data_IF_528228858487
#
_entry.id   IF_528228858487
#
_cell.length_a   1.000
_cell.length_b   1.000
_cell.length_c   1.000
_cell.angle_alpha   90.00
_cell.angle_beta   90.00
_cell.angle_gamma   90.00
#
_symmetry.space_group_name_H-M   'P 1'
#
loop_
_entity.id
_entity.type
_entity.pdbx_description
1 polymer ?
#
# COMPACT_ATOMS: atom_id res chain seq x y z
N UNK A 1 19.80 -22.76 26.69
CA UNK A 1 19.96 -22.60 25.50
C UNK A 1 19.09 -21.35 24.87
N UNK A 2 19.81 -20.26 25.23
CA UNK A 2 18.63 -18.85 24.50
C UNK A 2 18.21 -18.68 22.95
N UNK A 3 17.53 -19.05 22.74
CA UNK A 3 17.16 -19.02 21.35
C UNK A 3 17.39 -17.08 21.74
N UNK A 4 18.00 -16.22 20.97
CA UNK A 4 17.76 -15.13 20.68
C UNK A 4 17.00 -15.13 19.16
N UNK A 5 15.65 -14.84 19.76
CA UNK A 5 14.44 -14.33 18.87
C UNK A 5 15.09 -13.30 18.17
N UNK A 6 15.87 -13.12 16.94
CA UNK A 6 16.42 -12.53 16.29
C UNK A 6 14.78 -11.57 15.34
N UNK A 7 14.28 -10.01 16.19
CA UNK A 7 13.81 -9.33 15.64
C UNK A 7 14.15 -9.12 13.98
N UNK A 8 13.21 -9.60 13.42
CA UNK A 8 13.37 -9.69 11.54
C UNK A 8 13.48 -7.98 11.19
N UNK A 9 12.74 -7.01 11.87
CA UNK A 9 12.63 -5.92 12.08
C UNK A 9 14.02 -5.41 12.62
N UNK A 10 15.02 -4.04 12.94
CA UNK A 10 15.16 -3.82 13.68
C UNK A 10 14.42 -2.63 14.39
N UNK A 11 14.41 -2.80 16.16
CA UNK A 11 13.72 -2.14 17.00
C UNK A 11 13.96 -0.25 16.64
N UNK A 12 15.40 0.15 15.92
CA UNK A 12 15.15 1.49 14.97
C UNK A 12 14.24 2.02 13.75
N UNK A 13 14.05 0.89 13.15
CA UNK A 13 12.62 0.62 12.28
C UNK A 13 11.38 1.17 12.71
N UNK A 14 10.94 0.32 13.59
CA UNK A 14 9.62 0.09 13.87
C UNK A 14 9.07 1.60 14.81
N UNK A 15 9.95 2.50 15.10
CA UNK A 15 9.35 3.42 15.53
C UNK A 15 9.46 4.90 14.52
N UNK A 16 8.21 5.39 14.04
CA UNK A 16 7.85 6.01 13.12
C UNK A 16 8.22 7.63 13.68
N UNK A 17 9.21 8.56 13.25
CA UNK A 17 9.25 9.55 13.64
C UNK A 17 8.26 10.69 14.07
N UNK A 18 7.98 11.77 15.23
CA UNK A 18 7.40 12.44 15.41
C UNK A 18 6.99 13.41 14.19
N UNK A 19 5.57 13.49 14.60
CA UNK A 19 5.25 14.77 13.14
C UNK A 19 4.41 15.82 14.06
N UNK A 20 4.55 17.22 13.37
CA UNK A 20 4.48 18.54 14.32
C UNK A 20 2.65 18.54 14.22
N UNK A 21 2.48 18.31 13.05
CA UNK A 21 1.09 18.47 12.97
C UNK A 21 0.13 17.42 12.92
N UNK A 22 0.99 16.08 13.72
CA UNK A 22 0.17 15.29 14.00
C UNK A 22 -1.41 15.22 14.86
N UNK A 23 -1.89 16.50 15.54
CA UNK A 23 -2.79 16.67 16.73
C UNK A 23 -3.51 17.71 15.98
N UNK A 24 -3.45 18.25 15.01
CA UNK A 24 -4.17 18.81 13.85
C UNK A 24 -5.34 17.89 13.70
N UNK A 25 -5.33 16.47 13.36
CA UNK A 25 -6.36 16.11 12.90
C UNK A 25 -7.69 16.15 13.70
N UNK A 26 -8.62 16.74 12.49
CA UNK A 26 -10.14 16.52 13.00
C UNK A 26 -10.48 15.81 13.85
N UNK A 27 -11.02 15.14 14.88
CA UNK A 27 -12.13 14.51 15.59
C UNK A 27 -13.32 13.86 14.86
N UNK A 28 -13.94 14.52 13.73
CA UNK A 28 -14.66 13.65 13.50
C UNK A 28 -14.56 14.48 11.38
N UNK A 29 -13.59 13.53 11.45
CA UNK A 29 -13.45 13.33 10.18
C UNK A 29 -14.81 13.18 9.16
N UNK A 30 -15.52 12.80 8.14
CA UNK A 30 -16.51 11.50 7.30
C UNK A 30 -15.70 11.09 6.56
N UNK A 31 -15.72 9.77 6.50
CA UNK A 31 -14.87 8.57 5.90
C UNK A 31 -15.85 8.92 4.88
N UNK A 32 -15.29 9.01 3.43
CA UNK A 32 -16.09 9.24 2.38
C UNK A 32 -15.69 7.63 1.15
N UNK A 33 -16.76 7.16 1.90
CA UNK A 33 -17.19 5.87 0.76
C UNK A 33 -16.24 6.10 -0.83
N UNK A 34 -15.35 5.22 -1.17
CA UNK A 34 -14.65 5.40 -2.55
C UNK A 34 -15.63 4.87 -3.75
N UNK A 35 -16.48 5.63 -4.13
CA UNK A 35 -17.33 5.84 -5.41
C UNK A 35 -17.04 6.35 -6.44
N UNK A 36 -16.29 5.28 -7.70
CA UNK A 36 -15.79 5.84 -9.30
C UNK A 36 -16.23 6.77 -9.44
N UNK A 37 -15.71 7.88 -9.79
CA UNK A 37 -15.63 8.73 -11.25
C UNK A 37 -14.37 9.63 -11.04
N UNK A 38 -13.51 9.19 -11.79
CA UNK A 38 -12.14 10.19 -12.26
C UNK A 38 -12.52 11.93 -12.25
N UNK A 39 -13.54 12.24 -12.76
CA UNK A 39 -13.68 13.28 -12.84
C UNK A 39 -13.96 14.51 -11.82
N UNK A 40 -14.73 13.46 -10.99
CA UNK A 40 -15.35 14.02 -9.83
C UNK A 40 -14.38 14.75 -8.37
N UNK A 41 -13.44 13.56 -8.40
CA UNK A 41 -12.14 14.31 -7.59
C UNK A 41 -11.73 14.61 -7.26
N UNK A 42 -11.05 15.54 -8.67
CA UNK A 42 -10.42 17.20 -8.68
C UNK A 42 -11.14 18.50 -8.08
N UNK A 43 -12.42 18.25 -8.91
CA UNK A 43 -13.31 19.47 -8.42
C UNK A 43 -14.05 19.11 -6.83
N UNK A 44 -13.68 17.92 -6.54
CA UNK A 44 -13.76 18.09 -4.94
C UNK A 44 -12.81 18.13 -3.96
N UNK A 45 -11.53 18.19 -4.94
CA UNK A 45 -10.10 18.11 -3.92
C UNK A 45 -10.12 19.93 -3.62
N UNK A 46 -10.19 20.67 -4.62
CA UNK A 46 -10.17 22.00 -4.33
C UNK A 46 -10.30 22.70 -3.45
N UNK A 47 -11.77 22.45 -2.73
CA UNK A 47 -12.90 22.65 -1.72
C UNK A 47 -11.89 22.37 -0.16
N UNK A 48 -11.63 20.95 0.06
CA UNK A 48 -11.09 20.46 0.65
C UNK A 48 -9.63 20.46 1.04
N UNK A 49 -8.57 21.16 -0.37
CA UNK A 49 -7.16 21.49 -0.11
C UNK A 49 -7.51 22.71 0.92
N UNK A 50 -8.20 24.20 0.96
CA UNK A 50 -8.41 25.41 0.66
C UNK A 50 -8.57 25.59 2.76
N UNK A 51 -9.99 24.19 3.00
CA UNK A 51 -9.69 24.09 4.27
C UNK A 51 -9.13 23.41 5.08
N UNK A 52 -8.23 22.22 4.66
CA UNK A 52 -6.85 21.88 5.12
C UNK A 52 -5.50 22.53 4.84
N UNK A 53 -5.18 23.58 4.13
CA UNK A 53 -4.53 24.44 3.93
C UNK A 53 -4.67 25.36 5.28
N UNK A 54 -6.03 26.55 5.43
CA UNK A 54 -6.56 26.65 5.88
C UNK A 54 -6.44 26.48 7.73
N UNK A 55 -6.49 25.05 8.02
CA UNK A 55 -6.47 24.90 9.37
C UNK A 55 -5.63 24.04 9.74
N UNK A 56 -4.01 23.88 8.76
CA UNK A 56 -3.05 23.39 9.29
C UNK A 56 -3.45 21.68 9.54
N UNK A 57 -3.97 21.33 8.44
CA UNK A 57 -4.64 19.51 8.67
C UNK A 57 -3.85 18.56 8.17
N UNK A 58 -3.20 18.01 8.33
CA UNK A 58 -2.20 17.25 7.67
C UNK A 58 -2.59 16.07 6.75
N UNK A 59 -2.35 15.71 5.21
CA UNK A 59 -2.62 14.92 4.72
C UNK A 59 -2.24 13.32 4.80
N UNK A 60 -1.47 13.19 6.32
CA UNK A 60 -0.95 11.92 6.15
C UNK A 60 -0.95 11.48 7.90
N UNK A 61 -1.66 10.24 7.84
CA UNK A 61 -2.07 9.76 9.48
C UNK A 61 -0.78 8.66 10.10
N UNK A 62 -0.27 8.74 11.25
CA UNK A 62 0.51 7.44 11.63
C UNK A 62 -0.34 6.32 11.74
N UNK A 63 -0.36 5.36 11.13
CA UNK A 63 -0.34 3.47 11.15
C UNK A 63 0.51 2.58 11.94
N UNK A 64 0.10 2.03 12.67
CA UNK A 64 1.03 0.85 13.51
C UNK A 64 0.46 -0.81 13.02
N UNK A 65 1.58 -1.19 11.92
CA UNK A 65 1.27 -2.58 11.62
C UNK A 65 1.39 -3.29 12.05
N UNK A 66 1.06 -4.60 12.79
CA UNK A 66 1.42 -5.77 13.05
C UNK A 66 2.71 -6.72 12.05
N UNK A 67 3.79 -6.99 12.67
CA UNK A 67 4.43 -7.80 11.69
C UNK A 67 4.74 -9.03 12.14
N UNK A 68 4.70 -9.40 13.75
CA UNK A 68 5.01 -10.35 13.72
C UNK A 68 3.88 -10.79 15.61
N UNK A 69 2.88 -11.57 15.35
CA UNK A 69 1.78 -12.07 16.29
C UNK A 69 2.58 -12.69 17.99
N UNK A 70 3.76 -13.43 17.28
CA UNK A 70 3.98 -14.03 18.45
C UNK A 70 4.58 -13.07 19.41
N UNK A 71 5.66 -12.72 18.96
CA UNK A 71 6.83 -11.32 19.54
C UNK A 71 5.86 -10.47 19.67
N UNK A 72 4.89 -9.88 19.36
CA UNK A 72 4.18 -8.84 19.12
C UNK A 72 5.26 -7.60 19.02
N UNK A 73 5.66 -7.61 17.71
CA UNK A 73 6.61 -7.21 16.70
C UNK A 73 5.39 -5.97 15.99
N UNK A 74 5.38 -4.78 16.35
CA UNK A 74 5.25 -3.75 15.47
C UNK A 74 6.02 -2.40 14.81
N UNK A 75 5.70 -2.47 13.90
CA UNK A 75 5.91 -0.88 13.18
C UNK A 75 5.22 -0.03 12.64
N UNK A 76 5.52 1.19 12.88
CA UNK A 76 4.76 2.48 12.83
C UNK A 76 5.72 3.38 10.96
N UNK A 77 4.33 3.60 10.61
CA UNK A 77 4.91 4.56 9.08
C UNK A 77 3.49 5.29 9.14
N UNK A 78 4.05 6.57 8.61
CA UNK A 78 3.22 7.56 8.23
C UNK A 78 2.60 7.27 6.69
N UNK A 79 1.09 7.10 6.76
CA UNK A 79 0.48 6.85 5.42
C UNK A 79 -0.24 7.83 5.07
N UNK A 80 -0.20 8.23 3.59
CA UNK A 80 -1.42 9.01 3.04
C UNK A 80 -2.37 8.91 2.64
N UNK A 81 -3.02 9.86 3.25
CA UNK A 81 -4.48 9.53 3.36
C UNK A 81 -5.52 10.27 1.86
N UNK A 82 -6.49 9.24 1.38
CA UNK A 82 -6.74 9.04 0.14
C UNK A 82 -7.81 10.50 0.07
N UNK A 83 -7.58 11.35 -0.68
CA UNK A 83 -8.82 12.44 -1.10
C UNK A 83 -8.25 13.80 -0.65
N UNK A 84 -6.98 13.39 -0.16
CA UNK A 84 -6.34 14.97 0.67
C UNK A 84 -5.40 15.57 -0.22
N UNK A 85 -5.16 16.82 -0.14
CA UNK A 85 -3.68 16.99 -0.05
C UNK A 85 -2.36 16.99 0.83
N UNK A 86 -1.57 16.98 0.27
CA UNK A 86 -0.08 17.39 1.35
C UNK A 86 0.04 18.44 1.05
N UNK A 87 0.12 19.02 2.40
CA UNK A 87 0.69 20.25 2.25
C UNK A 87 2.21 20.41 2.53
N UNK A 88 3.26 21.29 2.44
CA UNK A 88 4.35 21.45 2.15
C UNK A 88 5.34 20.55 2.78
N UNK A 89 4.97 20.72 4.37
CA UNK A 89 5.09 19.91 5.68
C UNK A 89 5.37 18.56 5.55
N UNK A 90 4.32 18.21 5.04
CA UNK A 90 4.21 16.60 4.98
C UNK A 90 4.43 16.07 4.08
N UNK A 91 4.95 16.57 2.94
CA UNK A 91 6.07 16.04 1.76
C UNK A 91 7.28 16.14 2.00
N UNK A 92 7.83 17.05 2.76
CA UNK A 92 9.21 17.66 3.14
C UNK A 92 9.09 16.01 4.05
N UNK A 93 8.26 16.26 5.44
CA UNK A 93 8.81 15.16 6.51
C UNK A 93 8.66 13.50 5.95
N UNK A 94 8.02 13.28 5.25
CA UNK A 94 7.48 12.25 4.29
C UNK A 94 8.56 11.85 3.41
N UNK A 95 9.69 12.80 2.80
CA UNK A 95 10.87 12.68 2.05
C UNK A 95 11.68 12.51 3.22
N UNK A 96 12.31 12.85 4.00
CA UNK A 96 13.14 12.55 5.39
C UNK A 96 12.73 11.44 5.64
N UNK A 97 11.62 10.93 6.37
CA UNK A 97 11.53 9.42 6.75
C UNK A 97 11.43 8.18 5.62
N UNK A 98 11.47 8.32 4.40
CA UNK A 98 11.46 7.88 3.07
C UNK A 98 12.66 6.40 2.91
N UNK A 99 13.91 6.71 3.52
CA UNK A 99 14.94 6.39 3.66
C UNK A 99 14.42 4.47 4.55
N UNK A 100 14.15 4.96 6.02
CA UNK A 100 13.60 4.17 6.87
C UNK A 100 12.13 3.43 6.48
N UNK A 101 11.80 4.01 5.22
CA UNK A 101 10.14 3.21 5.10
C UNK A 101 10.59 2.04 3.70
N UNK A 102 11.59 2.76 3.20
CA UNK A 102 12.21 1.65 2.19
C UNK A 102 12.46 0.74 2.53
N UNK A 103 13.64 0.87 3.74
CA UNK A 103 14.16 -0.47 4.44
C UNK A 103 13.16 -1.15 5.51
N UNK A 104 12.16 -0.75 5.59
CA UNK A 104 10.92 -1.57 6.27
C UNK A 104 10.43 -2.37 5.02
N UNK A 105 10.45 -1.56 3.70
CA UNK A 105 9.70 -2.14 2.64
C UNK A 105 10.59 -3.44 2.06
N UNK A 106 11.74 -3.13 1.63
CA UNK A 106 12.78 -4.27 1.73
C UNK A 106 12.60 -5.43 2.34
N UNK A 107 12.09 -5.06 3.67
CA UNK A 107 12.41 -6.32 4.56
C UNK A 107 10.89 -7.16 4.57
N UNK A 108 10.18 -6.46 4.28
CA UNK A 108 9.04 -6.81 4.12
C UNK A 108 8.93 -7.94 2.89
N UNK A 109 9.05 -7.38 1.56
CA UNK A 109 9.50 -7.96 0.22
C UNK A 109 10.22 -8.86 0.67
N UNK A 110 11.36 -9.47 1.43
CA UNK A 110 12.64 -10.39 1.56
C UNK A 110 11.60 -11.77 2.41
N UNK A 111 10.72 -11.30 3.41
CA UNK A 111 10.20 -12.60 4.43
C UNK A 111 8.59 -12.83 3.57
N UNK A 112 8.38 -11.99 2.48
CA UNK A 112 7.02 -12.19 2.27
C UNK A 112 6.68 -13.06 0.62
N UNK A 113 5.65 -13.52 0.24
CA UNK A 113 5.64 -13.72 -1.09
C UNK A 113 4.78 -12.50 -2.03
N UNK A 114 5.86 -11.65 -2.73
CA UNK A 114 6.09 -10.39 -3.58
C UNK A 114 5.75 -10.52 -4.82
N UNK A 115 4.99 -9.47 -5.12
CA UNK A 115 4.50 -9.39 -6.17
C UNK A 115 4.31 -7.71 -6.79
N UNK A 116 5.03 -7.57 -7.97
CA UNK A 116 5.05 -6.09 -8.37
C UNK A 116 3.46 -5.95 -9.76
N UNK A 117 3.26 -4.69 -9.02
CA UNK A 117 2.19 -4.60 -9.89
C UNK A 117 2.19 -3.46 -10.95
N UNK A 118 1.54 -2.99 -11.74
CA UNK A 118 1.06 -1.58 -12.99
C UNK A 118 0.25 -1.74 -13.70
N UNK A 119 -0.38 -0.94 -14.18
CA UNK A 119 -0.87 -0.20 -15.05
C UNK A 119 -0.24 -1.12 -16.57
N UNK A 120 0.88 -1.04 -16.58
CA UNK A 120 1.81 -1.53 -17.57
C UNK A 120 1.97 -2.97 -18.00
N UNK A 121 1.67 -3.86 -16.94
CA UNK A 121 1.91 -4.86 -17.05
C UNK A 121 0.61 -5.55 -17.12
N UNK A 122 0.35 -6.92 -18.18
CA UNK A 122 -0.36 -7.48 -18.27
C UNK A 122 -1.23 -8.35 -17.33
N UNK A 123 -0.10 -8.61 -16.45
CA UNK A 123 0.02 -10.01 -15.08
C UNK A 123 1.08 -9.30 -13.88
N UNK A 124 0.49 -9.30 -12.88
CA UNK A 124 1.50 -8.66 -11.83
C UNK A 124 2.69 -9.95 -12.14
N UNK A 125 3.74 -9.61 -11.67
CA UNK A 125 5.49 -10.03 -11.97
C UNK A 125 5.52 -10.26 -10.17
N UNK A 126 6.49 -11.78 -10.29
CA UNK A 126 6.89 -12.11 -9.22
C UNK A 126 8.23 -11.32 -8.69
N UNK A 127 8.25 -10.98 -7.58
CA UNK A 127 9.82 -10.59 -7.48
C UNK A 127 9.99 -11.27 -5.81
N UNK A 128 11.53 -11.21 -5.57
CA UNK A 128 12.39 -11.99 -4.79
C UNK A 128 13.14 -11.17 -3.62
N UNK A 129 13.34 -10.09 -4.74
CA UNK A 129 13.97 -8.85 -3.81
C UNK A 129 13.72 -7.43 -3.77
N UNK A 130 14.15 -6.68 -3.13
CA UNK A 130 14.11 -5.13 -3.31
C UNK A 130 14.62 -4.52 -4.75
N UNK A 131 15.59 -5.18 -5.07
CA UNK A 131 16.59 -5.46 -6.25
C UNK A 131 16.07 -5.67 -7.27
N UNK A 132 15.26 -6.82 -7.32
CA UNK A 132 14.75 -6.83 -8.21
C UNK A 132 13.58 -5.54 -8.99
N UNK A 133 12.77 -5.14 -7.85
CA UNK A 133 12.15 -4.21 -8.16
C UNK A 133 12.85 -2.57 -8.45
N UNK A 134 13.81 -2.40 -7.82
CA UNK A 134 14.65 -1.09 -8.09
C UNK A 134 15.36 -1.62 -10.13
N UNK A 135 15.17 -2.73 -10.26
CA UNK A 135 15.82 -2.57 -11.64
C UNK A 135 14.83 -2.80 -12.70
N UNK A 136 13.67 -3.16 -12.59
CA UNK A 136 12.19 -2.85 -13.33
C UNK A 136 11.89 -1.67 -13.11
N UNK A 137 11.77 -0.72 -12.47
CA UNK A 137 11.49 0.32 -12.18
C UNK A 137 12.65 1.41 -13.17
N UNK A 138 14.27 1.10 -12.96
CA UNK A 138 14.93 1.55 -13.76
C UNK A 138 14.43 1.49 -15.03
N UNK A 139 14.41 -0.11 -15.97
CA UNK A 139 13.56 -0.48 -17.23
C UNK A 139 12.94 1.08 -17.58
N UNK A 140 12.26 1.12 -16.79
CA UNK A 140 10.73 2.03 -16.98
C UNK A 140 10.88 3.44 -16.76
N UNK A 141 12.04 3.40 -16.33
CA UNK A 141 12.66 5.41 -16.00
C UNK A 141 11.86 5.48 -15.34
N UNK A 142 11.42 5.01 -13.81
CA UNK A 142 10.56 5.20 -13.09
C UNK A 142 11.68 5.92 -11.83
N UNK A 143 11.17 7.30 -11.26
CA UNK A 143 11.48 7.27 -10.23
C UNK A 143 9.91 7.95 -9.57
N UNK A 144 10.36 7.36 -7.72
CA UNK A 144 9.32 7.83 -7.07
C UNK A 144 9.78 8.42 -5.83
N UNK A 145 9.05 9.46 -5.34
CA UNK A 145 9.49 10.57 -4.36
C UNK A 145 9.01 10.08 -2.94
N UNK A 146 8.04 8.98 -2.93
CA UNK A 146 7.66 8.88 -1.36
C UNK A 146 6.83 7.44 -1.92
N UNK A 147 7.03 6.75 -0.38
CA UNK A 147 6.64 5.33 -0.74
C UNK A 147 5.23 5.26 0.82
N UNK A 148 4.16 4.73 0.34
CA UNK A 148 3.14 4.72 1.37
C UNK A 148 2.63 2.91 1.39
N UNK A 149 2.78 2.53 2.73
CA UNK A 149 2.29 0.69 3.33
C UNK A 149 1.35 1.23 3.46
N UNK A 150 0.09 0.29 3.28
CA UNK A 150 -0.93 0.15 3.67
C UNK A 150 -1.21 -1.41 4.07
N UNK A 151 -1.76 -1.57 4.95
CA UNK A 151 -2.43 -3.31 5.45
C UNK A 151 -3.78 -3.54 4.45
N UNK A 152 -3.51 -4.46 3.74
CA UNK A 152 -5.14 -5.29 3.20
C UNK A 152 -5.42 -6.17 3.61
N UNK A 153 -6.64 -6.05 4.19
CA UNK A 153 -7.11 -7.31 5.04
C UNK A 153 -7.27 -8.55 4.26
N UNK A 154 -7.42 -9.54 4.74
CA UNK A 154 -7.80 -10.86 4.51
C UNK A 154 -9.57 -10.43 3.15
N UNK A 155 -9.46 -10.90 2.11
CA UNK A 155 -10.27 -11.26 1.51
C UNK A 155 -10.98 -12.24 0.33
N UNK A 156 -12.34 -12.29 0.74
CA UNK A 156 -12.86 -13.59 0.34
C UNK A 156 -14.00 -12.69 -1.12
N UNK A 157 -13.52 -13.44 -2.18
CA UNK A 157 -14.37 -13.08 -3.41
C UNK A 157 -15.27 -14.45 -4.28
N UNK A 158 -16.36 -14.23 -4.89
CA UNK A 158 -16.24 -15.61 -5.93
C UNK A 158 -15.89 -14.86 -6.98
N UNK A 159 -15.30 -16.28 -7.60
CA UNK A 159 -14.78 -16.63 -9.27
C UNK A 159 -15.04 -17.81 -9.77
N UNK A 160 -14.77 -17.45 -11.06
CA UNK A 160 -14.36 -18.65 -11.63
C UNK A 160 -13.13 -18.97 -11.98
N UNK A 161 -12.71 -19.92 -13.26
CA UNK A 161 -11.05 -20.25 -13.30
C UNK A 161 -11.19 -19.19 -14.60
N UNK A 162 -10.11 -19.17 -14.70
CA UNK A 162 -9.79 -18.09 -16.09
C UNK A 162 -10.21 -19.24 -17.45
N UNK A 163 -11.09 -18.79 -18.34
CA UNK A 163 -11.76 -20.02 -19.12
C UNK A 163 -13.36 -20.65 -18.58
N UNK A 164 -13.71 -20.38 -17.91
CA UNK A 164 -14.89 -20.86 -17.31
C UNK A 164 -15.85 -19.83 -17.78
N UNK A 165 -16.31 -19.57 -18.70
CA UNK A 165 -17.49 -18.59 -18.89
C UNK A 165 -18.57 -18.93 -17.94
N UNK A 166 -18.89 -19.79 -17.09
CA UNK A 166 -20.07 -19.74 -15.87
C UNK A 166 -20.65 -18.72 -15.48
N UNK A 167 -22.17 -18.58 -15.77
CA UNK A 167 -23.01 -17.29 -15.12
C UNK A 167 -22.70 -17.36 -13.76
N UNK A 168 -22.56 -18.52 -13.29
CA UNK A 168 -22.35 -18.99 -11.32
C UNK A 168 -21.12 -19.15 -11.34
N UNK A 169 -20.36 -18.37 -10.38
CA UNK A 169 -18.93 -18.76 -9.60
C UNK A 169 -18.98 -19.59 -8.87
N UNK A 170 -18.10 -20.67 -9.50
CA UNK A 170 -17.89 -22.34 -8.55
C UNK A 170 -16.89 -22.13 -7.40
N UNK A 171 -16.04 -21.19 -7.10
CA UNK A 171 -15.14 -20.88 -6.50
C UNK A 171 -15.00 -19.77 -5.44
N UNK A 172 -14.82 -20.06 -3.88
CA UNK A 172 -14.44 -19.03 -3.21
C UNK A 172 -13.04 -18.71 -3.56
N UNK A 173 -12.62 -17.51 -3.92
CA UNK A 173 -11.06 -17.10 -3.86
C UNK A 173 -10.87 -16.57 -2.65
N UNK A 174 -9.78 -16.76 -2.38
CA UNK A 174 -9.24 -16.57 -0.55
C UNK A 174 -7.76 -15.88 -0.55
N UNK A 175 -8.08 -14.87 -0.43
CA UNK A 175 -6.87 -13.98 -0.10
C UNK A 175 -6.15 -13.62 1.26
N UNK A 176 -4.59 -13.86 1.74
CA UNK A 176 -4.48 -13.78 2.69
C UNK A 176 -4.37 -12.53 3.09
N UNK A 177 -4.02 -12.00 4.42
CA UNK A 177 -3.50 -10.56 4.51
C UNK A 177 -2.33 -10.12 4.14
N UNK A 178 -2.17 -8.92 3.10
CA UNK A 178 -0.92 -8.57 2.33
C UNK A 178 -0.53 -7.17 2.67
N UNK A 179 0.44 -7.01 2.54
CA UNK A 179 0.85 -5.27 3.15
C UNK A 179 0.71 -5.04 1.23
N UNK A 180 0.20 -3.68 0.88
CA UNK A 180 0.78 -2.73 0.22
C UNK A 180 1.35 -1.77 -0.17
N UNK A 181 2.32 -1.97 -0.97
CA UNK A 181 4.00 -0.91 -0.48
C UNK A 181 3.66 0.13 -2.05
N UNK A 182 2.94 1.19 -2.07
CA UNK A 182 2.96 2.07 -3.19
C UNK A 182 4.22 2.70 -3.25
N UNK A 183 4.59 2.88 -4.27
CA UNK A 183 5.72 3.69 -4.65
C UNK A 183 5.46 4.99 -5.77
N UNK A 184 5.55 6.05 -4.98
CA UNK A 184 4.17 7.41 -5.60
C UNK A 184 5.51 8.53 -5.75
N UNK A 185 4.65 8.71 -7.04
CA UNK A 185 4.70 10.30 -7.62
C UNK A 185 4.22 11.13 -6.99
N UNK A 186 4.84 12.37 -6.84
CA UNK A 186 3.95 14.12 -6.15
C UNK A 186 3.70 15.10 -7.32
N UNK A 187 3.06 15.83 -7.18
CA UNK A 187 2.92 17.00 -8.07
C UNK A 187 2.44 18.20 -7.32
N UNK A 188 3.04 19.35 -7.66
CA UNK A 188 2.38 20.51 -7.25
C UNK A 188 0.91 20.41 -7.30
N UNK A 189 -0.03 20.98 -6.58
CA UNK A 189 -1.36 21.57 -6.85
C UNK A 189 -2.13 22.47 -6.09
N UNK A 190 -2.32 24.08 -6.06
CA UNK A 190 -2.47 24.81 -5.24
C UNK A 190 -1.93 25.24 -4.26
N UNK A 191 -0.53 25.10 -4.50
CA UNK A 191 0.59 25.75 -3.12
C UNK A 191 0.57 24.82 -2.29
N UNK A 192 0.12 23.26 -2.55
CA UNK A 192 -0.24 22.23 -2.32
C UNK A 192 0.52 21.06 -2.86
N UNK A 193 0.55 19.50 -2.96
CA UNK A 193 1.36 18.50 -3.32
C UNK A 193 -0.34 17.69 -3.29
N UNK A 194 -0.22 16.64 -4.37
CA UNK A 194 -1.24 15.69 -4.28
C UNK A 194 -0.18 14.28 -5.05
N UNK A 195 -0.77 13.03 -4.88
CA UNK A 195 0.07 12.16 -5.68
C UNK A 195 -0.67 12.11 -6.70
N UNK A 196 0.18 11.78 -8.06
CA UNK A 196 -0.19 11.43 -9.08
C UNK A 196 -0.35 10.25 -9.69
N UNK A 197 -1.56 9.90 -9.17
CA UNK A 197 -2.12 8.94 -9.58
C UNK A 197 -3.11 8.42 -11.04
N UNK A 198 -2.79 9.64 -11.69
CA UNK A 198 -3.59 10.21 -12.68
C UNK A 198 -3.26 10.14 -13.94
N UNK A 199 -1.85 11.11 -14.23
CA UNK A 199 -1.13 10.79 -14.93
C UNK A 199 0.26 10.65 -15.45
N UNK A 200 0.55 9.05 -14.50
CA UNK A 200 1.36 8.39 -14.28
C UNK A 200 0.55 6.97 -15.35
N UNK A 201 0.51 6.81 -16.37
CA UNK A 201 0.33 4.98 -16.45
C UNK A 201 1.36 4.41 -15.82
N UNK A 202 2.38 4.76 -15.45
CA UNK A 202 3.33 4.48 -13.87
C UNK A 202 3.16 4.29 -12.64
N UNK A 203 2.18 3.76 -12.50
CA UNK A 203 1.71 3.20 -10.86
C UNK A 203 2.32 1.88 -10.60
N UNK A 204 3.41 2.29 -9.82
CA UNK A 204 3.87 0.74 -8.77
C UNK A 204 3.41 0.80 -7.82
N UNK A 205 3.28 -0.31 -7.38
CA UNK A 205 2.78 -1.44 -5.90
C UNK A 205 3.54 -2.51 -6.10
N UNK A 206 3.44 -2.82 -4.75
CA UNK A 206 3.83 -4.18 -4.51
C UNK A 206 3.34 -4.78 -3.18
N UNK A 207 2.63 -6.37 -3.81
CA UNK A 207 1.58 -6.77 -2.81
C UNK A 207 2.68 -7.54 -2.41
N UNK A 208 2.73 -7.92 -0.86
CA UNK A 208 3.74 -8.45 0.03
C UNK A 208 2.60 -9.69 0.76
N UNK A 209 2.45 -10.90 0.49
CA UNK A 209 1.40 -11.70 0.91
C UNK A 209 1.94 -12.51 2.42
N UNK A 210 1.01 -12.47 3.03
CA UNK A 210 1.42 -13.10 4.37
C UNK A 210 1.04 -14.85 4.67
N UNK A 211 1.04 -15.53 3.39
CA UNK A 211 0.26 -16.15 3.56
C UNK A 211 0.19 -16.77 1.91
N UNK A 212 -0.50 -18.11 1.64
CA UNK A 212 -0.98 -18.74 0.27
C UNK A 212 -1.97 -18.22 0.02
N UNK A 213 -2.27 -17.61 -1.36
CA UNK A 213 -3.85 -17.67 -1.78
C UNK A 213 -4.58 -18.90 -2.07
N UNK A 214 -5.37 -19.06 -2.21
CA UNK A 214 -5.95 -20.15 -2.81
C UNK A 214 -7.59 -19.89 -2.78
N UNK A 215 -7.95 -21.08 -3.98
CA UNK A 215 -9.69 -21.56 -4.32
C UNK A 215 -10.07 -22.28 -3.54
N UNK A 216 -11.22 -22.27 -2.83
CA UNK A 216 -11.93 -23.41 -2.62
C UNK A 216 -13.52 -23.75 -3.72
N UNK A 217 -13.48 -25.16 -3.94
CA UNK A 217 -14.84 -25.23 -4.97
C UNK A 217 -15.84 -25.15 -4.04
N UNK A 218 -17.04 -24.50 -4.64
CA UNK A 218 -18.31 -24.02 -3.56
C UNK A 218 -18.86 -25.55 -3.23
N UNK A 219 -18.92 -26.25 -4.05
CA UNK A 219 -19.57 -27.65 -4.32
C UNK A 219 -18.67 -28.70 -4.06
N UNK A 220 -17.50 -29.35 -4.48
CA UNK A 220 -16.91 -29.87 -3.32
C UNK A 220 -15.84 -29.66 -2.55
N UNK A 221 -15.76 -28.91 -2.46
CA UNK A 221 -14.78 -28.10 -1.00
C UNK A 221 -13.49 -28.61 -1.55
N UNK A 222 -13.54 -28.37 -2.18
CA UNK A 222 -11.89 -28.96 -3.25
C UNK A 222 -11.17 -27.82 -2.86
N UNK A 223 -9.72 -27.76 -2.46
CA UNK A 223 -9.12 -26.80 -2.46
C UNK A 223 -7.66 -26.43 -3.31
N UNK A 224 -7.35 -25.43 -3.84
CA UNK A 224 -6.37 -25.47 -5.20
C UNK A 224 -5.49 -24.02 -4.61
N UNK A 225 -4.57 -24.43 -4.10
CA UNK A 225 -3.35 -23.07 -4.30
C UNK A 225 -2.75 -22.35 -5.25
N UNK A 226 -2.69 -21.32 -5.18
CA UNK A 226 -2.51 -20.16 -6.05
C UNK A 226 -0.85 -20.07 -7.16
N UNK A 227 -0.21 -20.92 -6.81
CA UNK A 227 1.26 -21.29 -7.43
C UNK A 227 1.34 -21.85 -8.71
N UNK A 228 -0.07 -22.28 -9.00
CA UNK A 228 -0.51 -23.21 -9.99
C UNK A 228 -1.15 -22.39 -11.24
N UNK A 229 -1.25 -21.06 -10.95
CA UNK A 229 -2.19 -20.25 -11.77
C UNK A 229 -1.29 -18.97 -12.34
N UNK A 230 -1.07 -19.07 -13.30
CA UNK A 230 -0.51 -17.64 -14.40
C UNK A 230 -1.42 -17.95 -15.89
#
# INVERSE_FOLDING_TARGET
MQTSTKSYLPEELCKAPDYHLAENYPKDLPEVEIGSTKSKYLDSLAPISAVQVFEDIPGIKKSTFSFDTETETSFEVWTILPNRVLLPEDLEFLKQDKHRVELIAKQLVEIGNSWLNSRIFDKKIKVQSWEDILSILDKYEYAYDLIDIIEVPYKISKTNLQNESSEKAKYWSISPPSWNISLKKTRSFNGCYIVDDYNSSYNFSIEVWIGIPFLKNIQTGEVITRENFQ
#
